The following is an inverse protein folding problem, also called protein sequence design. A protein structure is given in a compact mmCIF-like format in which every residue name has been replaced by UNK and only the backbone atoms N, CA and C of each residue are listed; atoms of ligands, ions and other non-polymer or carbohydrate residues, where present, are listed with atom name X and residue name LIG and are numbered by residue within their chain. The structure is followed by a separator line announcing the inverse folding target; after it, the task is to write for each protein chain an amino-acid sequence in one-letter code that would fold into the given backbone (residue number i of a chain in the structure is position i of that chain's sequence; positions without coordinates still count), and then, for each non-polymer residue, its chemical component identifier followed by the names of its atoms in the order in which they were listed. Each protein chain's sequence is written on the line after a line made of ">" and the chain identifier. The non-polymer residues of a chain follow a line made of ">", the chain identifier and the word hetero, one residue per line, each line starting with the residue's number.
data_IF_510913143200
#
_entry.id   IF_510913143200
#
_cell.length_a   1.000
_cell.length_b   1.000
_cell.length_c   1.000
_cell.angle_alpha   90.00
_cell.angle_beta   90.00
_cell.angle_gamma   90.00
#
_symmetry.space_group_name_H-M   'P 1'
#
loop_
_entity.id
_entity.type
_entity.pdbx_description
1 polymer ?
#
# COMPACT_ATOMS: atom_id res chain seq x y z
N UNK A 1 0.70 7.62 5.70
CA UNK A 1 0.26 6.42 5.46
C UNK A 1 1.38 5.24 5.88
N UNK A 2 2.11 4.92 4.87
CA UNK A 2 3.57 3.94 4.16
C UNK A 2 4.43 4.27 5.89
N UNK A 3 4.60 5.85 5.80
CA UNK A 3 5.36 5.97 6.90
C UNK A 3 5.01 5.40 8.15
N UNK A 4 3.90 4.93 8.46
CA UNK A 4 3.26 4.94 9.87
C UNK A 4 3.61 3.64 9.96
N UNK A 5 2.68 2.54 8.98
CA UNK A 5 2.82 0.98 8.87
C UNK A 5 4.58 0.59 8.93
N UNK A 6 5.45 1.62 7.88
CA UNK A 6 7.06 1.24 8.46
C UNK A 6 7.32 1.33 10.31
N UNK A 7 7.04 2.37 10.60
CA UNK A 7 7.49 2.54 12.11
C UNK A 7 6.63 1.56 12.69
N UNK A 8 5.62 0.96 12.32
CA UNK A 8 5.04 -0.35 13.20
C UNK A 8 5.75 -1.48 13.17
N UNK A 9 6.51 -1.65 11.62
CA UNK A 9 7.42 -2.70 11.45
C UNK A 9 8.44 -2.78 12.14
N UNK A 10 9.10 -1.58 12.35
CA UNK A 10 10.44 -1.63 13.07
C UNK A 10 10.33 -1.91 14.48
N UNK A 11 8.85 -1.29 14.86
CA UNK A 11 8.59 -1.34 16.21
C UNK A 11 8.05 -3.21 17.00
N UNK A 12 8.39 -3.88 15.94
CA UNK A 12 8.11 -5.80 15.66
C UNK A 12 9.41 -6.26 15.80
N UNK A 13 10.36 -5.67 15.84
CA UNK A 13 12.07 -5.90 16.14
C UNK A 13 11.81 -5.85 17.61
N UNK A 14 11.13 -5.35 18.54
CA UNK A 14 11.58 -5.00 20.24
C UNK A 14 10.31 -5.16 20.61
N UNK A 15 9.12 -5.48 19.60
CA UNK A 15 8.28 -6.49 20.94
C UNK A 15 8.05 -7.74 20.26
N UNK A 16 9.03 -8.18 19.61
CA UNK A 16 9.18 -9.56 19.71
C UNK A 16 9.95 -10.16 20.82
N UNK A 17 9.36 -10.80 21.81
CA UNK A 17 9.59 -11.12 23.32
C UNK A 17 8.90 -12.50 23.25
N UNK A 18 9.94 -13.78 23.46
CA UNK A 18 9.11 -14.72 24.20
C UNK A 18 8.24 -14.82 25.58
N UNK A 19 9.02 -13.64 26.18
CA UNK A 19 8.64 -14.11 28.17
C UNK A 19 7.54 -12.75 27.94
N UNK A 20 7.09 -12.28 27.10
CA UNK A 20 6.36 -11.38 26.95
C UNK A 20 5.74 -11.20 25.60
N UNK A 21 4.69 -12.37 25.25
CA UNK A 21 3.61 -11.94 24.09
C UNK A 21 2.87 -11.15 23.97
N UNK A 22 2.38 -10.50 24.87
CA UNK A 22 1.43 -9.45 24.82
C UNK A 22 2.02 -8.20 24.24
N UNK A 23 3.26 -7.65 23.98
CA UNK A 23 3.86 -6.76 23.78
C UNK A 23 3.94 -6.66 22.09
N UNK A 24 3.25 -7.75 21.27
CA UNK A 24 2.82 -8.13 19.92
C UNK A 24 2.03 -7.36 19.49
N UNK A 25 0.98 -6.98 20.30
CA UNK A 25 -0.02 -5.77 20.49
C UNK A 25 0.16 -4.65 20.40
N UNK A 26 1.54 -3.97 20.77
CA UNK A 26 1.94 -2.68 20.62
C UNK A 26 1.90 -2.05 19.03
N UNK A 27 2.50 -2.84 18.07
CA UNK A 27 2.85 -2.55 16.83
C UNK A 27 1.25 -2.66 15.96
N UNK A 28 0.63 -3.33 16.41
CA UNK A 28 -0.64 -3.83 15.64
C UNK A 28 -1.41 -2.80 15.50
N UNK A 29 -1.74 -1.25 16.33
CA UNK A 29 -2.91 -0.51 16.14
C UNK A 29 -2.12 0.75 14.95
N UNK A 30 -0.71 0.21 14.74
CA UNK A 30 0.08 1.53 14.20
C UNK A 30 0.39 1.17 12.76
N UNK A 31 0.12 -0.28 12.31
CA UNK A 31 0.01 -1.24 11.20
C UNK A 31 -1.44 -0.99 10.70
N UNK A 32 -2.33 -1.19 11.53
CA UNK A 32 -3.53 -0.97 11.53
C UNK A 32 -4.04 0.33 10.81
N UNK A 33 -3.69 1.31 11.76
CA UNK A 33 -4.35 3.14 11.10
C UNK A 33 -3.20 2.98 9.52
N UNK A 34 -1.86 2.62 9.46
CA UNK A 34 -1.50 2.87 8.13
C UNK A 34 -2.00 2.26 6.90
N UNK A 35 -2.73 0.96 7.69
CA UNK A 35 -3.01 -0.09 6.39
C UNK A 35 -4.61 0.97 6.25
N UNK A 36 -5.53 0.95 7.11
CA UNK A 36 -6.61 2.35 6.85
C UNK A 36 -6.39 3.11 5.89
N UNK A 37 -5.30 4.26 5.80
CA UNK A 37 -5.36 5.60 5.77
C UNK A 37 -4.50 5.04 3.85
N UNK A 38 -3.33 3.83 3.74
CA UNK A 38 -3.37 3.90 2.30
C UNK A 38 -4.62 3.38 1.42
N UNK A 39 -5.61 2.41 2.06
CA UNK A 39 -6.67 1.98 1.47
C UNK A 39 -7.54 3.03 0.92
N UNK A 40 -7.78 4.23 1.89
CA UNK A 40 -8.06 5.69 1.17
C UNK A 40 -7.63 6.73 0.55
N UNK A 41 -6.28 6.94 0.95
CA UNK A 41 -5.61 7.51 0.13
C UNK A 41 -5.54 7.12 -1.61
N UNK A 42 -5.14 5.40 -1.58
CA UNK A 42 -5.23 5.30 -3.24
C UNK A 42 -6.23 5.31 -4.21
N UNK A 43 -7.35 5.26 -3.10
CA UNK A 43 -8.63 5.21 -4.04
C UNK A 43 -8.89 6.61 -4.47
N UNK A 44 -8.50 8.04 -3.44
CA UNK A 44 -7.85 9.43 -4.22
C UNK A 44 -6.88 9.58 -5.00
N UNK A 45 -5.70 9.45 -5.12
CA UNK A 45 -5.02 8.89 -5.77
C UNK A 45 -5.41 8.82 -7.55
N UNK A 46 -6.19 7.29 -7.58
CA UNK A 46 -6.32 6.84 -8.48
C UNK A 46 -7.60 7.80 -9.41
N UNK A 47 -8.74 8.48 -8.22
CA UNK A 47 -9.39 9.35 -9.01
C UNK A 47 -8.73 10.74 -9.78
N UNK A 48 -7.57 11.39 -8.94
CA UNK A 48 -7.09 12.18 -9.30
C UNK A 48 -6.71 12.22 -10.99
N UNK A 49 -5.48 10.90 -10.99
CA UNK A 49 -5.25 10.06 -12.58
C UNK A 49 -6.07 10.03 -13.25
N UNK A 50 -7.44 9.93 -13.21
CA UNK A 50 -8.77 9.68 -14.01
C UNK A 50 -9.47 11.22 -13.90
N UNK A 51 -9.16 11.97 -13.43
CA UNK A 51 -9.29 13.37 -13.83
C UNK A 51 -8.70 13.90 -14.86
N UNK A 52 -7.08 13.99 -14.59
CA UNK A 52 -6.35 13.86 -15.65
C UNK A 52 -5.95 13.53 -16.73
N UNK A 53 -6.67 12.19 -16.75
CA UNK A 53 -6.48 11.62 -17.86
C UNK A 53 -8.19 12.36 -18.54
N UNK A 54 -9.35 12.34 -17.79
CA UNK A 54 -10.07 13.04 -18.81
C UNK A 54 -10.17 14.54 -19.14
N UNK A 55 -9.57 15.19 -18.35
CA UNK A 55 -9.06 16.83 -19.11
C UNK A 55 -8.00 16.37 -20.51
N UNK A 56 -7.04 15.57 -19.99
CA UNK A 56 -6.28 15.26 -21.36
C UNK A 56 -6.69 14.64 -23.03
N UNK A 57 -7.43 13.56 -22.09
CA UNK A 57 -8.18 12.40 -23.76
C UNK A 57 -9.70 13.16 -23.46
N UNK A 58 -10.59 13.85 -23.14
CA UNK A 58 -12.01 13.85 -23.14
C UNK A 58 -13.08 12.50 -22.87
N UNK A 59 -11.75 11.77 -22.46
CA UNK A 59 -12.85 10.12 -22.50
C UNK A 59 -12.76 9.87 -20.94
N UNK A 60 -13.91 9.25 -20.43
CA UNK A 60 -13.83 8.75 -18.73
C UNK A 60 -13.54 7.23 -18.94
N UNK A 61 -12.23 7.01 -18.25
CA UNK A 61 -11.72 5.54 -18.22
C UNK A 61 -11.11 5.01 -16.95
N UNK A 62 -12.75 5.59 -16.09
CA UNK A 62 -12.04 4.97 -14.61
C UNK A 62 -12.34 3.62 -14.52
N UNK A 63 -13.55 3.01 -14.86
CA UNK A 63 -12.96 1.54 -14.96
C UNK A 63 -11.69 0.91 -15.28
N UNK A 64 -11.33 1.23 -16.45
CA UNK A 64 -9.63 0.72 -16.86
C UNK A 64 -8.83 1.05 -15.78
N UNK A 65 -8.83 2.06 -14.69
CA UNK A 65 -7.84 2.31 -13.82
C UNK A 65 -8.04 1.68 -12.72
N UNK A 66 -9.21 1.27 -12.56
CA UNK A 66 -9.73 0.78 -11.47
C UNK A 66 -9.28 -0.76 -11.64
N UNK A 67 -9.70 -1.21 -12.83
CA UNK A 67 -8.80 -2.90 -13.17
C UNK A 67 -7.56 -3.43 -13.03
N UNK A 68 -7.06 -1.79 -13.56
CA UNK A 68 -5.34 -2.01 -13.54
C UNK A 68 -4.83 -2.26 -12.22
N UNK A 69 -5.38 -1.02 -11.24
CA UNK A 69 -5.27 -1.13 -9.88
C UNK A 69 -5.00 -2.61 -9.02
N UNK A 70 -6.54 -2.76 -9.09
CA UNK A 70 -6.62 -4.09 -8.85
C UNK A 70 -5.97 -5.33 -8.59
N UNK A 71 -5.86 -5.53 -10.50
CA UNK A 71 -4.91 -6.50 -10.54
C UNK A 71 -3.49 -6.12 -10.37
N UNK A 72 -3.16 -5.49 -9.85
CA UNK A 72 -1.39 -5.11 -9.77
C UNK A 72 -1.47 -5.65 -8.05
N UNK A 73 -2.77 -5.26 -7.30
CA UNK A 73 -2.93 -5.73 -5.78
C UNK A 73 -2.67 -7.08 -5.70
N UNK A 74 -3.37 -7.84 -6.73
CA UNK A 74 -3.28 -9.24 -6.74
C UNK A 74 -2.05 -10.01 -7.19
N UNK A 75 -1.53 -9.83 -8.32
CA UNK A 75 -0.40 -9.82 -8.29
C UNK A 75 0.86 -9.67 -7.76
N UNK A 76 0.78 -8.79 -6.91
CA UNK A 76 1.49 -8.43 -5.65
C UNK A 76 1.44 -9.32 -4.49
N UNK A 77 0.14 -9.89 -4.27
CA UNK A 77 -0.15 -10.72 -3.19
C UNK A 77 0.08 -12.17 -3.47
N UNK A 78 -0.16 -12.52 -4.97
CA UNK A 78 0.34 -13.62 -5.64
C UNK A 78 2.03 -13.97 -5.57
N UNK A 79 2.77 -12.96 -6.14
CA UNK A 79 4.04 -12.59 -5.81
C UNK A 79 4.17 -12.99 -4.16
N UNK A 80 3.62 -12.27 -3.21
CA UNK A 80 4.31 -12.60 -1.66
C UNK A 80 3.65 -13.97 -0.86
N UNK A 81 2.25 -14.44 -1.36
CA UNK A 81 2.02 -15.67 -1.20
C UNK A 81 3.26 -16.88 -2.01
N UNK A 82 3.42 -16.98 -3.07
CA UNK A 82 4.54 -18.05 -3.80
C UNK A 82 5.97 -18.13 -3.27
N UNK A 83 6.54 -16.55 -2.91
CA UNK A 83 7.79 -16.39 -2.21
C UNK A 83 7.57 -17.12 -0.73
N UNK A 84 6.73 -16.42 -0.01
CA UNK A 84 6.38 -16.87 1.55
C UNK A 84 6.96 -18.16 2.31
N UNK A 85 6.39 -19.15 1.42
CA UNK A 85 6.78 -20.93 1.43
C UNK A 85 8.30 -21.00 1.32
N UNK A 86 9.13 -20.08 0.13
CA UNK A 86 10.33 -20.97 -0.26
C UNK A 86 11.09 -19.47 0.72
N UNK A 87 10.76 -18.89 1.60
CA UNK A 87 11.45 -17.47 2.44
C UNK A 87 11.06 -18.71 3.84
N UNK A 88 10.13 -18.88 4.17
CA UNK A 88 10.14 -19.95 5.30
C UNK A 88 11.20 -21.11 5.78
N UNK A 89 11.29 -21.72 4.39
CA UNK A 89 12.13 -23.08 4.68
C UNK A 89 13.51 -22.45 4.45
N UNK A 90 13.59 -21.49 3.73
CA UNK A 90 14.98 -20.80 3.92
C UNK A 90 15.46 -20.19 5.22
N UNK A 91 14.84 -20.35 6.13
CA UNK A 91 14.85 -19.88 7.45
C UNK A 91 15.11 -20.59 8.36
N UNK A 92 15.21 -22.43 7.52
CA UNK A 92 15.53 -23.25 8.69
C UNK A 92 14.36 -23.69 9.47
N UNK A 93 12.81 -23.31 9.15
CA UNK A 93 12.13 -23.67 10.15
C UNK A 93 11.90 -25.54 9.84
N UNK A 94 11.68 -26.08 10.81
CA UNK A 94 11.52 -27.89 10.48
C UNK A 94 9.71 -28.08 11.65
N UNK A 95 9.32 -28.13 10.40
CA UNK A 95 7.97 -28.74 10.84
C UNK A 95 7.51 -29.33 12.04
N UNK A 96 8.19 -30.92 11.72
CA UNK A 96 8.21 -31.51 13.24
C UNK A 96 8.59 -31.51 14.41
N UNK A 97 9.49 -30.04 14.30
CA UNK A 97 9.70 -29.37 15.68
C UNK A 97 8.50 -28.38 16.50
N UNK A 98 7.66 -28.13 15.66
CA UNK A 98 6.46 -27.64 15.90
C UNK A 98 7.10 -26.18 16.81
N UNK A 99 7.04 -25.87 17.97
CA UNK A 99 6.82 -24.62 19.33
C UNK A 99 8.62 -24.82 19.45
N UNK A 100 9.52 -26.14 19.49
CA UNK A 100 10.55 -25.99 19.96
C UNK A 100 11.60 -25.71 18.68
N UNK A 101 11.58 -24.82 17.84
CA UNK A 101 12.50 -24.48 17.17
C UNK A 101 14.13 -24.21 17.23
N UNK A 102 15.17 -24.03 16.77
CA UNK A 102 16.43 -23.02 17.57
C UNK A 102 15.86 -21.75 17.54
N UNK A 103 17.33 -21.05 18.15
CA UNK A 103 16.93 -19.22 18.51
C UNK A 103 17.56 -19.24 17.05
N UNK A 104 18.30 -20.00 16.29
CA UNK A 104 18.67 -19.39 14.85
C UNK A 104 17.16 -19.69 13.93
N UNK A 105 16.52 -20.74 14.16
CA UNK A 105 15.56 -20.25 13.33
C UNK A 105 14.65 -19.22 13.72
N UNK A 106 14.53 -18.88 14.79
CA UNK A 106 13.36 -17.75 15.55
C UNK A 106 14.28 -16.34 14.83
N UNK A 107 15.53 -16.35 15.33
CA UNK A 107 15.92 -14.95 14.59
C UNK A 107 15.81 -14.59 13.17
N UNK A 108 16.16 -15.68 11.97
CA UNK A 108 15.68 -15.76 10.89
C UNK A 108 14.50 -15.34 10.79
N UNK A 109 13.83 -16.20 11.08
CA UNK A 109 12.13 -16.07 10.78
C UNK A 109 11.78 -14.28 11.04
N UNK A 110 12.42 -13.64 12.58
CA UNK A 110 12.10 -11.87 12.46
C UNK A 110 12.60 -11.76 11.34
N UNK A 111 13.97 -11.69 10.84
CA UNK A 111 14.66 -10.85 10.04
C UNK A 111 13.53 -11.00 8.26
N UNK A 112 13.27 -12.15 8.42
CA UNK A 112 12.45 -12.08 7.22
C UNK A 112 11.24 -11.62 7.29
N UNK A 113 10.16 -11.58 8.10
CA UNK A 113 9.15 -11.00 8.63
C UNK A 113 9.17 -9.22 8.98
N UNK A 114 10.38 -8.72 9.48
CA UNK A 114 10.59 -7.52 9.84
C UNK A 114 11.32 -6.44 8.50
N UNK A 115 12.52 -7.43 8.14
CA UNK A 115 13.17 -6.49 6.96
C UNK A 115 12.63 -6.65 5.20
N UNK A 116 12.06 -7.46 5.20
CA UNK A 116 11.60 -7.53 3.40
C UNK A 116 10.12 -6.67 3.64
N UNK A 117 9.13 -6.60 4.35
CA UNK A 117 7.83 -5.49 4.49
C UNK A 117 8.49 -4.08 4.90
N UNK A 118 9.58 -3.90 5.50
CA UNK A 118 10.37 -2.98 5.47
C UNK A 118 10.90 -1.94 4.39
N UNK A 119 11.41 -2.60 3.81
CA UNK A 119 12.26 -2.72 2.61
C UNK A 119 11.43 -2.45 1.10
N UNK A 120 10.27 -2.96 1.31
CA UNK A 120 9.19 -2.97 0.50
C UNK A 120 8.47 -1.25 0.67
N UNK A 121 8.31 -1.20 2.04
CA UNK A 121 7.72 -0.04 2.68
C UNK A 121 8.70 1.15 1.88
N UNK A 122 9.53 1.06 2.46
CA UNK A 122 10.82 2.29 1.82
C UNK A 122 10.70 2.41 0.64
N UNK A 123 10.52 1.53 -0.46
CA UNK A 123 10.46 1.66 -2.05
C UNK A 123 9.18 2.43 -2.33
N UNK A 124 8.32 2.02 -1.53
CA UNK A 124 6.82 2.66 -1.65
C UNK A 124 6.98 4.26 -1.50
N UNK A 125 7.29 4.64 -0.31
CA UNK A 125 7.63 5.52 0.20
C UNK A 125 8.47 6.38 -0.50
N UNK A 126 9.50 6.02 -1.34
CA UNK A 126 10.37 6.58 -2.15
C UNK A 126 9.10 7.47 -3.66
N UNK A 127 8.46 6.22 -4.17
CA UNK A 127 7.58 6.00 -5.03
C UNK A 127 6.76 7.00 -5.24
N UNK A 128 6.09 7.27 -4.19
CA UNK A 128 5.27 8.17 -3.87
C UNK A 128 5.51 9.81 -3.48
N UNK A 129 6.95 9.65 -3.52
CA UNK A 129 7.19 10.92 -2.98
C UNK A 129 8.18 11.42 -4.33
N UNK A 130 8.10 10.57 -5.60
CA UNK A 130 8.33 11.15 -6.91
C UNK A 130 6.72 11.64 -7.88
N UNK A 131 5.76 10.97 -6.88
CA UNK A 131 4.49 11.59 -7.64
C UNK A 131 4.21 13.23 -7.60
N UNK A 132 3.93 13.63 -8.95
CA UNK A 132 3.68 14.79 -9.16
C UNK A 132 2.35 15.18 -9.45
N UNK A 133 1.25 14.21 -8.95
CA UNK A 133 0.17 14.72 -8.66
C UNK A 133 0.02 15.64 -7.23
N UNK A 134 -0.02 16.57 -7.23
CA UNK A 134 -0.03 17.31 -5.93
C UNK A 134 -1.83 17.86 -5.39
N UNK A 135 -2.17 17.71 -4.44
CA UNK A 135 -3.07 18.38 -3.82
C UNK A 135 -3.61 19.89 -4.93
N UNK A 136 -3.23 20.83 -4.72
CA UNK A 136 -3.23 21.75 -5.60
C UNK A 136 -3.50 21.58 -7.11
N UNK A 137 -2.79 20.64 -7.61
CA UNK A 137 -2.57 20.41 -9.28
C UNK A 137 -3.80 19.49 -9.22
N UNK A 138 -4.62 18.70 -8.15
CA UNK A 138 -5.73 17.60 -8.07
C UNK A 138 -6.46 18.99 -8.18
N UNK A 139 -6.66 20.00 -7.31
CA UNK A 139 -8.08 21.15 -7.21
C UNK A 139 -7.99 21.80 -8.87
N UNK A 140 -7.03 22.22 -9.45
CA UNK A 140 -7.25 22.84 -10.41
C UNK A 140 -7.38 22.02 -11.73
N UNK A 141 -7.13 20.68 -11.69
CA UNK A 141 -7.44 20.10 -12.43
C UNK A 141 -9.06 19.48 -12.52
N UNK A 142 -9.85 19.42 -11.26
CA UNK A 142 -10.72 19.46 -11.14
C UNK A 142 -11.77 21.01 -11.47
N UNK A 143 -11.48 21.97 -11.23
CA UNK A 143 -11.72 23.11 -11.39
C UNK A 143 -11.71 23.46 -13.45
N UNK A 144 -10.47 22.78 -14.08
CA UNK A 144 -10.68 22.76 -15.44
C UNK A 144 -11.64 22.16 -15.88
N UNK A 145 -12.21 21.01 -15.34
CA UNK A 145 -13.64 20.04 -15.68
C UNK A 145 -14.29 20.61 -15.51
N UNK A 146 -14.44 20.88 -14.23
CA UNK A 146 -16.31 21.74 -13.98
C UNK A 146 -16.40 22.60 -15.33
N UNK A 147 -15.34 23.48 -15.32
CA UNK A 147 -15.72 24.37 -16.12
C UNK A 147 -16.08 24.24 -17.66
N UNK A 148 -15.87 22.96 -18.00
CA UNK A 148 -15.93 22.54 -19.35
C UNK A 148 -17.18 21.74 -19.21
N UNK A 149 -17.36 21.36 -18.32
CA UNK A 149 -18.79 20.67 -17.90
C UNK A 149 -20.02 21.72 -18.25
N UNK A 150 -20.03 23.18 -17.15
CA UNK A 150 -20.57 23.89 -17.64
C UNK A 150 -20.45 24.60 -18.99
N UNK A 151 -19.92 25.02 -19.65
CA UNK A 151 -19.39 25.43 -20.99
C UNK A 151 -20.11 24.62 -22.08
N UNK A 152 -20.24 23.10 -22.15
CA UNK A 152 -21.03 22.14 -22.38
C UNK A 152 -22.51 22.29 -22.14
N UNK A 153 -22.66 22.18 -20.97
CA UNK A 153 -24.60 22.54 -20.54
C UNK A 153 -25.34 23.83 -21.30
N UNK A 154 -24.31 25.02 -21.16
CA UNK A 154 -24.90 26.01 -21.98
C UNK A 154 -24.68 26.33 -23.41
N UNK A 155 -24.24 25.40 -24.21
CA UNK A 155 -23.85 25.20 -25.74
C UNK A 155 -25.38 24.47 -26.24
N UNK A 156 -25.18 23.59 -25.13
CA UNK A 156 -26.49 21.69 -25.20
C UNK A 156 -28.24 23.09 -24.95
N UNK A 157 -28.25 23.90 -24.46
CA UNK A 157 -29.33 24.09 -24.42
C UNK A 157 -29.84 23.99 -23.14
N UNK A 158 -28.92 23.13 -22.16
CA UNK A 158 -29.38 22.47 -20.98
C UNK A 158 -30.26 23.40 -19.59
N UNK A 159 -29.76 24.85 -19.93
CA UNK A 159 -30.56 25.81 -18.61
C UNK A 159 -31.68 26.77 -19.90
#
# INVERSE_FOLDING_TARGET
>A
ATSVTLIGRLLKWVCYDPMAPWKVLLPSPLIAVGMGGLFTLMGSMIADVCDLDELETGERREGMYGSIYWWMVKLGMSLAFALSGFLLNATGFLVELGGQQTESTFFWMRIVDVVIPTVCAAISIITVATFKLTEDTAYEIRAKLEKRRTSHAVESGAV
#
